data_IF_997436051436
#
_entry.id   IF_997436051436
#
_cell.length_a   1.000
_cell.length_b   1.000
_cell.length_c   1.000
_cell.angle_alpha   90.00
_cell.angle_beta   90.00
_cell.angle_gamma   90.00
#
_symmetry.space_group_name_H-M   'P 1'
#
loop_
_entity.id
_entity.type
_entity.pdbx_description
1 polymer ?
#
# COMPACT_ATOMS: atom_id res chain seq x y z
N UNK A 1 21.51 -24.89 -1.21
CA UNK A 1 20.17 -24.89 0.00
C UNK A 1 19.00 -24.43 -1.24
N UNK A 2 19.41 -23.45 -2.04
CA UNK A 2 18.03 -23.06 -2.76
C UNK A 2 17.64 -23.62 -3.92
N UNK A 3 18.55 -24.38 -4.94
CA UNK A 3 18.54 -25.81 -5.40
C UNK A 3 17.50 -26.93 -4.78
N UNK A 4 17.97 -27.08 -4.08
CA UNK A 4 17.23 -28.31 -3.09
C UNK A 4 15.88 -27.71 -2.88
N UNK A 5 15.48 -26.47 -2.20
CA UNK A 5 13.84 -26.06 -2.49
C UNK A 5 13.26 -26.34 -3.91
N UNK A 6 14.27 -25.62 -4.56
CA UNK A 6 13.36 -25.89 -6.00
C UNK A 6 13.19 -27.30 -6.75
N UNK A 7 14.05 -28.26 -6.27
CA UNK A 7 14.27 -29.42 -6.76
C UNK A 7 12.64 -30.03 -5.65
N UNK A 8 12.78 -29.62 -4.84
CA UNK A 8 11.68 -29.99 -3.88
C UNK A 8 9.99 -29.65 -4.21
N UNK A 9 10.36 -28.36 -5.12
CA UNK A 9 9.00 -27.93 -5.47
C UNK A 9 8.69 -28.42 -6.81
N UNK A 10 9.78 -28.57 -7.38
CA UNK A 10 9.41 -29.28 -8.73
C UNK A 10 8.39 -30.63 -8.59
N UNK A 11 9.34 -31.29 -7.46
CA UNK A 11 9.11 -32.70 -7.44
C UNK A 11 8.11 -33.05 -6.95
N UNK A 12 7.47 -32.32 -5.86
CA UNK A 12 6.06 -32.23 -5.34
C UNK A 12 5.20 -31.77 -5.42
N UNK A 13 4.82 -30.56 -6.11
CA UNK A 13 4.01 -29.30 -6.96
C UNK A 13 3.44 -30.13 -7.88
N UNK A 14 2.15 -29.85 -8.05
CA UNK A 14 1.63 -30.39 -9.60
C UNK A 14 2.41 -29.79 -10.87
N UNK A 15 2.68 -30.18 -11.80
CA UNK A 15 3.45 -29.74 -12.96
C UNK A 15 3.05 -27.99 -13.65
N UNK A 16 0.97 -28.24 -13.61
CA UNK A 16 0.83 -26.66 -13.95
C UNK A 16 1.17 -25.99 -13.00
N UNK A 17 1.39 -25.89 -12.27
CA UNK A 17 1.89 -24.99 -10.74
C UNK A 17 2.78 -24.65 -11.18
N UNK A 18 4.04 -25.77 -11.39
CA UNK A 18 5.44 -25.57 -11.17
C UNK A 18 5.56 -24.46 -12.56
N UNK A 19 4.82 -24.82 -13.85
CA UNK A 19 5.33 -24.26 -15.12
C UNK A 19 4.22 -22.69 -15.31
N UNK A 20 3.47 -22.47 -13.99
CA UNK A 20 3.10 -21.47 -13.66
C UNK A 20 4.06 -20.09 -12.50
N UNK A 21 4.59 -20.96 -12.09
CA UNK A 21 5.90 -20.25 -11.10
C UNK A 21 7.32 -19.89 -11.85
N UNK A 22 7.52 -20.49 -13.06
CA UNK A 22 8.90 -20.78 -13.20
C UNK A 22 8.62 -20.06 -14.93
N UNK A 23 9.42 -19.54 -15.17
CA UNK A 23 10.02 -19.04 -16.78
C UNK A 23 10.54 -19.92 -17.63
N UNK A 24 10.65 -20.09 -19.19
CA UNK A 24 11.66 -20.92 -19.88
C UNK A 24 12.93 -20.96 -19.53
N UNK A 25 13.42 -20.23 -19.01
CA UNK A 25 14.88 -20.25 -18.04
C UNK A 25 15.07 -20.77 -17.17
N UNK A 26 14.04 -21.00 -16.18
CA UNK A 26 13.73 -21.67 -14.78
C UNK A 26 13.94 -21.46 -13.63
N UNK A 27 13.50 -19.78 -14.21
CA UNK A 27 13.67 -18.60 -13.09
C UNK A 27 12.13 -18.38 -12.55
N UNK A 28 12.41 -18.02 -11.62
CA UNK A 28 11.07 -17.73 -10.15
C UNK A 28 10.34 -16.10 -11.62
N UNK A 29 9.12 -17.00 -12.19
CA UNK A 29 8.66 -15.11 -12.70
C UNK A 29 8.53 -13.79 -11.52
N UNK A 30 8.45 -12.85 -12.21
CA UNK A 30 8.19 -11.44 -10.87
C UNK A 30 7.02 -11.88 -10.31
N UNK A 31 6.95 -11.61 -9.19
CA UNK A 31 5.94 -11.50 -8.14
C UNK A 31 4.99 -12.71 -7.53
N UNK A 32 6.08 -14.09 -8.01
CA UNK A 32 5.83 -15.59 -7.43
C UNK A 32 6.68 -15.37 -6.50
N UNK A 33 6.39 -16.14 -5.23
CA UNK A 33 6.93 -16.37 -3.97
C UNK A 33 6.96 -17.46 -3.11
N UNK A 34 8.44 -17.98 -3.10
CA UNK A 34 9.12 -19.49 -2.20
C UNK A 34 8.74 -18.17 -0.84
N UNK A 35 7.92 -19.33 0.12
CA UNK A 35 8.01 -18.85 1.53
C UNK A 35 8.57 -20.07 2.04
N UNK A 36 9.74 -20.08 3.49
CA UNK A 36 9.56 -21.03 4.50
C UNK A 36 8.70 -20.23 5.71
N UNK A 37 8.22 -21.41 5.84
CA UNK A 37 7.32 -20.78 7.18
C UNK A 37 7.61 -22.00 8.12
N UNK A 38 7.98 -21.39 9.59
CA UNK A 38 8.18 -22.21 10.83
C UNK A 38 6.94 -21.75 11.84
N UNK A 39 6.16 -22.81 12.11
CA UNK A 39 5.02 -23.09 12.59
C UNK A 39 5.54 -23.11 14.56
N UNK A 40 6.46 -23.53 15.16
CA UNK A 40 6.70 -23.67 16.84
C UNK A 40 8.15 -22.82 16.66
N UNK A 41 7.77 -21.97 17.37
CA UNK A 41 9.17 -20.97 17.93
C UNK A 41 8.94 -20.64 19.22
N UNK A 42 10.37 -20.22 19.98
CA UNK A 42 10.38 -19.66 20.67
C UNK A 42 9.89 -18.47 21.39
N UNK A 43 8.89 -17.85 21.72
CA UNK A 43 8.23 -16.46 21.66
C UNK A 43 9.11 -15.89 22.69
N UNK A 44 9.97 -16.27 23.51
CA UNK A 44 10.43 -15.37 24.42
C UNK A 44 11.77 -15.14 23.71
N UNK A 45 12.58 -15.62 22.78
CA UNK A 45 13.68 -15.59 22.36
C UNK A 45 13.43 -14.23 21.36
N UNK A 46 14.18 -13.37 21.85
CA UNK A 46 14.50 -11.92 21.04
C UNK A 46 15.84 -12.32 19.79
N UNK A 47 14.78 -11.98 18.27
CA UNK A 47 15.17 -12.64 17.67
C UNK A 47 15.16 -11.18 17.01
N UNK A 48 16.29 -10.77 15.92
CA UNK A 48 16.20 -9.31 15.34
C UNK A 48 16.33 -9.90 13.70
N UNK A 49 14.29 -10.01 13.50
CA UNK A 49 13.71 -11.12 12.33
C UNK A 49 14.06 -10.55 11.25
N UNK A 50 14.29 -8.80 11.45
CA UNK A 50 14.26 -7.77 10.63
C UNK A 50 15.60 -8.06 9.90
N UNK A 51 16.57 -7.99 10.66
CA UNK A 51 18.02 -8.70 10.01
C UNK A 51 18.23 -10.35 9.10
N UNK A 52 17.84 -11.22 9.84
CA UNK A 52 17.78 -12.30 9.69
C UNK A 52 17.40 -12.00 8.47
N UNK A 53 16.46 -11.37 7.66
CA UNK A 53 15.23 -11.61 7.05
C UNK A 53 13.98 -13.00 6.64
N UNK A 54 13.77 -12.48 8.32
CA UNK A 54 12.45 -13.65 8.90
C UNK A 54 11.28 -12.67 9.53
N UNK A 55 10.28 -12.66 9.16
CA UNK A 55 8.75 -11.80 9.72
C UNK A 55 8.13 -12.42 10.33
N UNK A 56 7.07 -11.60 11.14
CA UNK A 56 6.40 -12.50 12.49
C UNK A 56 4.95 -12.11 11.55
N UNK A 57 3.91 -12.80 11.57
CA UNK A 57 2.51 -12.28 11.02
C UNK A 57 1.92 -13.10 12.08
N UNK A 58 1.02 -12.62 12.37
CA UNK A 58 -0.21 -13.64 12.82
C UNK A 58 -1.54 -14.49 11.54
N UNK A 59 -1.28 -15.30 11.53
CA UNK A 59 -1.98 -15.89 10.50
C UNK A 59 -3.50 -16.53 11.08
N UNK A 60 -4.70 -15.60 10.69
CA UNK A 60 -6.32 -15.94 11.26
C UNK A 60 -6.43 -17.43 10.63
N UNK A 61 -6.02 -17.82 9.56
CA UNK A 61 -6.17 -19.37 9.51
C UNK A 61 -5.79 -20.35 10.15
N UNK A 62 -4.44 -19.97 10.66
CA UNK A 62 -4.36 -20.97 11.83
C UNK A 62 -3.81 -20.62 13.13
N UNK A 63 -4.84 -19.65 13.50
CA UNK A 63 -4.30 -18.77 14.67
C UNK A 63 -3.58 -19.01 15.52
N UNK A 64 -2.98 -18.71 14.80
CA UNK A 64 -1.44 -18.60 15.76
C UNK A 64 -0.63 -17.83 15.06
N UNK A 65 0.50 -17.31 15.48
CA UNK A 65 2.25 -16.47 14.96
C UNK A 65 2.26 -17.76 14.03
N UNK A 66 3.25 -16.98 12.58
CA UNK A 66 3.73 -17.78 11.99
C UNK A 66 5.13 -16.55 11.69
N UNK A 67 6.39 -17.22 12.16
CA UNK A 67 7.63 -16.64 11.37
C UNK A 67 7.88 -16.81 10.17
N UNK A 68 7.84 -16.01 8.99
CA UNK A 68 8.07 -16.60 7.37
C UNK A 68 9.26 -16.08 6.68
N UNK A 69 9.76 -16.59 5.76
CA UNK A 69 11.04 -15.87 5.22
C UNK A 69 10.76 -16.54 3.69
N UNK A 70 10.80 -14.87 2.94
CA UNK A 70 10.48 -15.02 1.10
C UNK A 70 11.83 -15.45 0.72
N UNK A 71 12.04 -16.45 0.50
CA UNK A 71 13.19 -17.14 -0.87
C UNK A 71 12.78 -16.54 -1.82
N UNK A 72 13.23 -14.75 -2.43
CA UNK A 72 12.85 -14.25 -3.75
C UNK A 72 14.27 -13.86 -4.25
N UNK A 73 14.42 -14.77 -5.12
CA UNK A 73 15.72 -14.70 -6.25
C UNK A 73 15.52 -13.23 -6.90
N UNK A 74 14.58 -12.84 -7.20
CA UNK A 74 14.67 -11.00 -7.27
C UNK A 74 14.63 -9.94 -6.76
N UNK A 75 14.97 -10.11 -5.16
CA UNK A 75 15.26 -8.93 -4.23
C UNK A 75 16.78 -9.36 -4.09
N UNK A 76 17.00 -10.37 -4.64
CA UNK A 76 18.94 -10.40 -4.32
C UNK A 76 19.94 -9.16 -4.96
N UNK A 77 19.97 -8.24 -4.29
CA UNK A 77 21.26 -7.83 -4.45
C UNK A 77 22.40 -8.40 -4.66
N UNK A 78 23.77 -7.82 -4.67
CA UNK A 78 24.58 -8.54 -5.40
C UNK A 78 25.18 -9.41 -3.90
N UNK A 79 24.40 -9.59 -3.11
CA UNK A 79 24.91 -10.53 -1.85
C UNK A 79 23.83 -11.08 -1.94
N UNK A 80 24.34 -12.89 -1.79
CA UNK A 80 22.94 -14.11 -1.98
C UNK A 80 22.30 -13.77 -0.70
N UNK A 81 21.12 -13.51 -0.84
CA UNK A 81 20.33 -13.41 0.34
C UNK A 81 20.44 -15.02 1.23
N UNK A 82 20.51 -16.14 0.27
CA UNK A 82 21.02 -17.32 1.13
C UNK A 82 21.95 -17.90 2.05
N UNK A 83 23.03 -16.64 0.95
CA UNK A 83 24.22 -16.85 1.72
C UNK A 83 24.08 -15.97 3.28
N UNK A 84 23.38 -15.21 3.47
CA UNK A 84 23.04 -14.30 4.40
C UNK A 84 22.49 -15.24 5.50
N UNK A 85 21.72 -15.95 5.31
CA UNK A 85 21.03 -16.78 5.82
C UNK A 85 21.62 -17.72 6.24
N UNK A 86 22.73 -18.70 5.58
CA UNK A 86 23.40 -19.43 5.90
C UNK A 86 24.58 -19.36 6.96
N UNK A 87 25.16 -17.75 6.61
CA UNK A 87 26.67 -16.73 7.74
C UNK A 87 25.38 -16.82 9.28
N UNK A 88 24.30 -16.22 9.27
CA UNK A 88 23.56 -16.25 10.11
C UNK A 88 23.16 -17.52 11.13
N UNK A 89 23.87 -18.46 11.36
CA UNK A 89 23.64 -19.29 12.04
C UNK A 89 22.33 -19.46 12.88
N UNK A 90 21.83 -18.23 13.49
CA UNK A 90 20.23 -18.41 14.67
C UNK A 90 19.05 -18.69 13.56
N UNK A 91 18.82 -18.37 12.59
CA UNK A 91 17.82 -18.46 12.22
C UNK A 91 17.64 -19.39 10.62
N UNK A 92 18.68 -20.47 10.74
CA UNK A 92 18.40 -21.00 9.66
C UNK A 92 17.40 -21.62 9.03
N UNK A 93 16.91 -22.37 8.24
CA UNK A 93 15.85 -23.22 7.61
C UNK A 93 16.50 -24.59 8.58
N UNK A 94 14.80 -24.88 9.09
CA UNK A 94 15.12 -26.36 9.78
C UNK A 94 13.77 -27.42 9.03
N UNK A 95 14.50 -28.58 8.95
CA UNK A 95 13.63 -29.78 8.54
C UNK A 95 11.99 -29.97 8.98
N UNK A 96 11.75 -29.24 9.84
CA UNK A 96 10.07 -28.82 10.36
C UNK A 96 9.77 -28.06 9.80
N UNK A 97 10.35 -26.66 9.00
CA UNK A 97 9.73 -25.36 8.08
C UNK A 97 8.89 -25.98 6.96
N UNK A 98 7.86 -25.40 6.64
CA UNK A 98 6.80 -26.01 5.84
C UNK A 98 7.27 -24.77 4.63
N UNK A 99 7.73 -25.28 3.31
CA UNK A 99 7.59 -24.55 2.00
C UNK A 99 6.26 -24.47 1.81
N UNK A 100 6.13 -23.50 1.29
CA UNK A 100 5.03 -22.38 0.67
C UNK A 100 5.13 -21.70 -0.28
N UNK A 101 4.03 -22.17 -1.46
CA UNK A 101 4.52 -21.16 -2.58
C UNK A 101 3.20 -20.37 -2.91
N UNK A 102 3.41 -18.95 -3.36
CA UNK A 102 2.05 -18.06 -4.09
C UNK A 102 2.67 -17.98 -5.32
N UNK A 103 1.87 -18.15 -6.46
CA UNK A 103 2.24 -17.53 -7.84
C UNK A 103 0.75 -16.66 -8.42
N UNK A 104 0.69 -16.38 -9.16
CA UNK A 104 -0.33 -16.05 -10.28
C UNK A 104 -0.78 -16.39 -11.37
N UNK A 105 -1.49 -16.76 -11.50
CA UNK A 105 -2.05 -17.38 -12.70
C UNK A 105 -2.61 -16.54 -14.05
N UNK A 106 -2.58 -16.76 -14.99
CA UNK A 106 -3.03 -15.30 -16.59
C UNK A 106 -4.38 -15.88 -15.90
N UNK A 107 -4.89 -14.92 -16.15
CA UNK A 107 -6.36 -14.62 -16.33
C UNK A 107 -7.44 -13.88 -17.41
N UNK A 108 -8.74 -13.50 -17.46
CA UNK A 108 -9.24 -12.82 -18.89
C UNK A 108 -9.09 -11.59 -17.97
N UNK A 109 -8.48 -10.42 -17.89
CA UNK A 109 -7.99 -9.48 -17.23
C UNK A 109 -8.57 -8.42 -17.67
N UNK A 110 -8.70 -8.23 -19.56
CA UNK A 110 -9.16 -7.49 -20.68
C UNK A 110 -10.09 -7.72 -21.04
N UNK A 111 -10.65 -8.88 -20.87
CA UNK A 111 -12.04 -9.48 -21.60
C UNK A 111 -13.11 -8.62 -19.99
N UNK A 112 -12.59 -8.65 -18.98
CA UNK A 112 -13.09 -8.63 -17.75
C UNK A 112 -13.51 -7.06 -17.50
N UNK A 113 -12.28 -6.32 -17.69
CA UNK A 113 -12.61 -5.06 -17.64
C UNK A 113 -13.52 -4.23 -18.85
N UNK A 114 -13.14 -4.97 -20.19
CA UNK A 114 -14.15 -4.28 -20.91
C UNK A 114 -15.66 -4.29 -21.19
N UNK A 115 -15.85 -5.79 -20.72
CA UNK A 115 -16.96 -6.12 -20.21
C UNK A 115 -17.55 -4.91 -18.72
N UNK A 116 -16.60 -5.01 -18.04
CA UNK A 116 -17.38 -3.85 -17.17
C UNK A 116 -17.38 -2.43 -17.58
N UNK A 117 -16.45 -1.92 -18.57
CA UNK A 117 -16.72 -0.71 -18.84
C UNK A 117 -17.67 -0.53 -20.20
N UNK A 118 -18.20 -1.68 -20.72
CA UNK A 118 -19.11 -1.51 -21.79
C UNK A 118 -20.75 -1.64 -21.31
N UNK A 119 -20.52 -2.66 -19.67
CA UNK A 119 -21.79 -2.26 -18.43
C UNK A 119 -21.86 -0.57 -18.00
N UNK A 120 -20.86 -0.39 -17.92
CA UNK A 120 -21.16 0.89 -17.24
C UNK A 120 -21.33 1.79 -18.25
N UNK A 121 -21.00 2.09 -19.46
CA UNK A 121 -21.31 2.73 -20.43
C UNK A 121 -22.85 2.72 -20.73
N UNK A 122 -23.28 1.56 -21.23
CA UNK A 122 -25.06 1.24 -21.52
C UNK A 122 -26.00 1.86 -20.44
N UNK A 123 -25.51 1.99 -18.94
CA UNK A 123 -26.06 2.11 -17.90
C UNK A 123 -25.79 3.67 -17.95
N UNK A 124 -24.72 4.21 -18.24
CA UNK A 124 -24.86 5.96 -18.54
C UNK A 124 -23.69 5.95 -16.56
N UNK A 125 -23.06 5.29 -16.54
CA UNK A 125 -22.62 5.26 -15.03
C UNK A 125 -20.43 5.37 -15.55
N UNK A 126 -19.96 5.86 -14.68
CA UNK A 126 -18.74 5.77 -14.64
C UNK A 126 -17.90 5.03 -13.21
N UNK A 127 -16.96 3.85 -14.77
CA UNK A 127 -15.94 3.06 -13.66
C UNK A 127 -14.89 3.58 -13.44
N UNK A 128 -14.23 3.64 -12.07
CA UNK A 128 -13.34 3.97 -11.55
C UNK A 128 -12.43 2.79 -10.97
N UNK A 129 -11.18 2.17 -11.82
CA UNK A 129 -10.58 0.90 -11.68
C UNK A 129 -9.28 1.49 -10.12
N UNK A 130 -9.87 0.64 -9.09
CA UNK A 130 -8.54 0.50 -8.19
C UNK A 130 -7.36 -0.32 -8.61
N UNK A 131 -6.79 0.09 -8.93
CA UNK A 131 -4.86 0.05 -9.75
C UNK A 131 -4.04 0.04 -8.60
N UNK A 132 -3.98 -0.37 -7.44
CA UNK A 132 -3.68 0.41 -6.10
C UNK A 132 -2.21 -0.98 -5.77
N UNK A 133 -0.97 -0.60 -5.22
CA UNK A 133 -0.37 -1.90 -5.04
C UNK A 133 0.72 -2.09 -5.96
N UNK A 134 1.15 -3.59 -6.01
CA UNK A 134 2.53 -3.95 -6.86
C UNK A 134 1.70 -3.79 -8.38
N UNK A 135 1.90 -3.12 -9.28
CA UNK A 135 0.54 -3.09 -10.41
C UNK A 135 1.68 -3.84 -11.82
N UNK A 136 1.59 -4.68 -12.32
CA UNK A 136 3.06 -4.90 -13.60
C UNK A 136 2.57 -4.18 -14.73
N UNK A 137 3.73 -3.42 -14.94
CA UNK A 137 3.84 -2.59 -16.38
C UNK A 137 1.93 -3.15 -17.43
N UNK A 138 2.51 -4.53 -17.21
CA UNK A 138 1.69 -5.27 -18.71
C UNK A 138 0.11 -4.72 -18.44
N UNK A 139 0.12 -4.84 -16.78
CA UNK A 139 -1.46 -4.11 -16.65
C UNK A 139 -1.84 -2.93 -16.84
N UNK A 140 -1.03 -1.99 -16.65
CA UNK A 140 -0.74 -0.93 -16.12
C UNK A 140 -1.08 -0.09 -18.25
N UNK A 141 -0.07 -0.58 -19.00
CA UNK A 141 -0.61 -0.18 -20.35
C UNK A 141 -1.80 -1.28 -20.66
N UNK A 142 -2.40 -2.74 -20.28
CA UNK A 142 -3.66 -2.68 -20.91
C UNK A 142 -4.65 -1.89 -20.12
N UNK A 143 -4.92 -1.03 -19.14
CA UNK A 143 -5.80 0.17 -18.78
C UNK A 143 -5.70 1.02 -19.83
N UNK A 144 -4.43 1.57 -19.91
CA UNK A 144 -4.48 2.85 -20.43
C UNK A 144 -4.83 2.87 -22.09
N UNK A 145 -4.58 1.46 -22.43
CA UNK A 145 -4.98 1.05 -24.14
C UNK A 145 -6.37 1.31 -24.08
N UNK A 146 -7.15 0.81 -23.04
CA UNK A 146 -8.83 0.34 -23.33
C UNK A 146 -9.60 1.52 -22.39
N UNK A 147 -8.57 2.60 -21.83
CA UNK A 147 -9.20 4.05 -21.48
C UNK A 147 -10.21 3.73 -20.48
N UNK A 148 -9.37 3.17 -19.37
CA UNK A 148 -10.06 3.33 -18.09
C UNK A 148 -9.41 3.87 -17.04
N UNK A 149 -10.59 4.32 -16.58
CA UNK A 149 -10.35 5.60 -15.63
C UNK A 149 -9.71 5.03 -14.23
N UNK A 150 -8.53 5.27 -13.93
CA UNK A 150 -7.34 5.11 -12.82
C UNK A 150 -7.87 5.73 -11.28
N UNK A 151 -7.95 5.20 -10.34
CA UNK A 151 -7.73 5.80 -8.84
C UNK A 151 -6.35 6.10 -8.50
N UNK A 152 -6.41 7.26 -8.49
CA UNK A 152 -4.93 7.99 -8.03
C UNK A 152 -5.19 8.67 -6.75
N UNK A 153 -4.29 8.22 -5.31
CA UNK A 153 -4.53 8.22 -4.04
C UNK A 153 -3.38 9.25 -3.93
N UNK A 154 -2.86 10.65 -4.04
CA UNK A 154 -1.83 11.55 -4.04
C UNK A 154 -1.23 11.51 -2.35
N UNK A 155 -1.39 10.81 -1.81
CA UNK A 155 -0.96 10.20 -0.14
C UNK A 155 0.41 9.29 -0.57
N UNK A 156 0.04 8.74 -1.59
CA UNK A 156 1.40 7.73 -2.25
C UNK A 156 2.23 8.86 -3.13
N UNK A 157 1.33 9.59 -3.66
CA UNK A 157 2.09 10.70 -4.38
C UNK A 157 3.27 11.66 -3.58
N UNK A 158 3.34 12.05 -2.40
CA UNK A 158 3.21 12.79 -1.45
C UNK A 158 4.67 12.14 -0.70
N UNK A 159 4.35 11.20 -1.03
CA UNK A 159 5.80 9.87 -0.60
C UNK A 159 6.87 10.26 -1.52
N UNK A 160 6.95 10.64 -2.82
CA UNK A 160 7.86 11.30 -4.05
C UNK A 160 9.11 11.51 -3.44
N UNK A 161 9.18 12.20 -2.24
CA UNK A 161 10.75 12.67 -1.29
C UNK A 161 10.82 11.47 -1.11
N UNK A 162 11.00 10.10 -1.22
CA UNK A 162 11.02 8.65 -0.85
C UNK A 162 11.67 8.27 -2.11
N UNK A 163 11.53 8.71 -3.09
CA UNK A 163 11.77 8.02 -4.53
C UNK A 163 11.51 8.69 -6.10
N UNK A 164 12.20 8.74 -6.87
CA UNK A 164 12.17 9.78 -8.38
C UNK A 164 11.46 9.23 -9.40
N UNK A 165 10.63 8.59 -9.18
CA UNK A 165 9.52 8.12 -10.67
C UNK A 165 8.21 7.78 -9.48
N UNK A 166 7.66 8.33 -9.14
CA UNK A 166 6.34 8.71 -8.58
C UNK A 166 4.65 8.62 -9.41
N UNK A 167 4.26 8.11 -9.84
CA UNK A 167 3.40 7.69 -11.10
C UNK A 167 1.88 8.66 -9.93
N UNK A 168 1.46 8.72 -8.52
CA UNK A 168 0.60 9.14 -7.76
C UNK A 168 0.76 10.84 -7.00
N UNK A 169 2.25 11.62 -8.00
CA UNK A 169 2.13 13.01 -7.67
C UNK A 169 1.43 13.94 -9.09
N UNK A 170 0.98 14.65 -8.16
CA UNK A 170 -0.18 15.76 -8.55
C UNK A 170 0.30 15.96 -10.18
N UNK A 171 1.64 16.35 -10.76
CA UNK A 171 1.68 16.36 -11.37
C UNK A 171 1.81 15.75 -12.74
N UNK A 172 2.05 14.21 -12.43
CA UNK A 172 1.61 12.96 -13.51
C UNK A 172 0.32 12.62 -13.13
N UNK A 173 -0.52 13.01 -12.16
CA UNK A 173 -1.98 12.49 -12.96
C UNK A 173 -2.16 13.28 -14.10
N UNK A 174 -3.16 12.27 -15.12
CA UNK A 174 -3.80 12.27 -16.31
C UNK A 174 -5.31 13.03 -15.96
N UNK A 175 -5.93 13.30 -16.79
CA UNK A 175 -7.35 13.62 -16.90
C UNK A 175 -7.80 12.57 -17.24
N UNK A 176 -7.41 11.31 -17.48
CA UNK A 176 -8.29 10.32 -17.37
C UNK A 176 -8.27 9.77 -15.91
N UNK A 177 -7.92 10.18 -14.62
CA UNK A 177 -8.06 9.77 -13.36
C UNK A 177 -9.11 10.45 -12.30
N UNK A 178 -8.93 9.19 -11.24
CA UNK A 178 -9.92 9.93 -10.11
C UNK A 178 -8.80 10.26 -8.92
N UNK A 179 -9.11 10.89 -8.91
CA UNK A 179 -8.05 11.44 -7.48
C UNK A 179 -8.65 11.66 -5.95
N UNK A 180 -7.46 11.50 -5.10
CA UNK A 180 -8.16 11.70 -3.92
C UNK A 180 -6.92 12.10 -2.89
N UNK A 181 -7.02 12.88 -1.99
CA UNK A 181 -5.87 12.77 -0.83
C UNK A 181 -5.68 11.32 -0.27
N UNK A 182 -6.37 10.52 0.47
CA UNK A 182 -6.78 9.60 1.76
C UNK A 182 -7.46 8.74 0.76
N UNK A 183 -7.49 7.36 1.33
CA UNK A 183 -8.73 6.25 0.98
C UNK A 183 -9.14 5.81 2.29
N UNK A 184 -10.09 4.91 2.51
CA UNK A 184 -10.74 4.04 3.66
C UNK A 184 -9.14 3.32 4.21
N UNK A 185 -8.68 3.31 3.33
CA UNK A 185 -7.36 2.09 3.67
C UNK A 185 -6.29 2.70 4.18
N UNK A 186 -6.20 4.14 3.80
CA UNK A 186 -4.93 4.96 4.73
C UNK A 186 -5.27 5.61 5.75
N UNK A 187 -4.18 6.52 6.27
CA UNK A 187 -4.25 7.48 7.55
C UNK A 187 -4.95 8.63 6.77
N UNK A 188 -5.55 9.53 7.43
CA UNK A 188 -6.19 11.03 7.26
C UNK A 188 -5.05 12.04 6.78
N UNK A 189 -5.36 12.94 6.46
CA UNK A 189 -4.25 14.12 5.52
C UNK A 189 -3.64 14.73 7.10
N UNK A 190 -4.68 14.88 8.32
CA UNK A 190 -3.51 14.99 9.54
C UNK A 190 -3.06 14.18 10.04
N UNK A 191 -3.54 12.59 10.56
CA UNK A 191 -2.87 11.63 10.86
C UNK A 191 -1.37 11.37 10.01
N UNK A 192 -1.37 11.59 8.42
CA UNK A 192 -0.23 10.95 7.49
C UNK A 192 0.86 12.78 7.92
N UNK A 193 0.33 14.06 8.28
CA UNK A 193 1.46 15.17 8.53
C UNK A 193 1.82 14.88 10.05
N UNK A 194 1.01 14.55 11.08
CA UNK A 194 1.29 14.72 12.63
C UNK A 194 2.28 13.77 13.13
N UNK A 195 2.12 12.12 12.17
CA UNK A 195 3.06 11.02 12.60
C UNK A 195 2.38 10.30 13.64
N UNK A 196 1.78 10.19 14.81
CA UNK A 196 1.29 10.62 16.19
C UNK A 196 1.16 8.44 15.95
N UNK A 197 2.20 7.72 16.46
CA UNK A 197 2.48 6.45 16.46
C UNK A 197 1.43 6.01 16.98
N UNK A 198 0.19 5.62 16.55
CA UNK A 198 -0.55 5.31 17.48
C UNK A 198 -1.40 3.68 16.77
N UNK A 199 -2.10 3.68 15.93
CA UNK A 199 -2.79 2.88 15.51
C UNK A 199 -2.34 2.52 14.02
N UNK A 200 -2.06 2.74 12.80
CA UNK A 200 -1.12 2.48 11.52
C UNK A 200 -0.10 2.13 11.47
N UNK A 201 0.27 1.39 10.05
CA UNK A 201 1.99 0.80 10.12
C UNK A 201 2.72 1.89 10.09
N UNK A 202 3.77 2.21 10.16
CA UNK A 202 4.72 3.56 9.87
C UNK A 202 4.63 3.77 8.47
N UNK A 203 4.64 3.22 7.42
CA UNK A 203 4.56 2.88 5.83
C UNK A 203 3.50 4.45 5.68
N UNK A 204 2.32 5.34 6.19
CA UNK A 204 1.33 5.83 5.64
C UNK A 204 1.87 7.02 6.50
N UNK A 205 2.79 7.13 7.24
CA UNK A 205 3.36 9.03 7.75
C UNK A 205 4.39 9.46 6.92
N UNK A 206 4.27 10.60 6.61
CA UNK A 206 5.89 11.68 6.49
C UNK A 206 6.61 12.08 7.89
N UNK A 207 7.09 11.01 8.01
CA UNK A 207 8.00 11.25 9.36
C UNK A 207 8.95 12.28 9.14
N UNK A 208 9.85 12.22 7.81
CA UNK A 208 10.92 12.83 7.51
C UNK A 208 10.66 14.56 7.58
N UNK A 209 11.55 14.58 8.63
CA UNK A 209 11.42 16.76 8.43
C UNK A 209 12.08 16.97 7.42
N UNK A 210 13.26 16.12 6.61
CA UNK A 210 13.83 16.65 5.12
C UNK A 210 12.22 17.07 4.40
N UNK A 211 11.77 15.90 4.74
CA UNK A 211 10.55 15.34 3.49
C UNK A 211 9.61 16.30 3.66
N UNK A 212 8.84 16.72 4.67
CA UNK A 212 7.95 18.20 5.22
C UNK A 212 8.52 19.20 4.49
N UNK A 213 10.06 19.74 4.38
CA UNK A 213 10.51 20.39 4.12
C UNK A 213 10.52 20.86 2.93
N UNK A 214 10.61 19.68 2.01
CA UNK A 214 10.99 19.67 0.51
C UNK A 214 9.19 19.91 -0.13
N UNK A 215 8.63 19.31 1.14
CA UNK A 215 7.17 19.54 0.54
C UNK A 215 6.30 21.19 0.57
N UNK A 216 6.92 21.48 1.59
CA UNK A 216 6.51 23.32 1.94
C UNK A 216 6.96 23.95 1.21
N UNK A 217 8.25 23.59 0.44
CA UNK A 217 8.96 24.59 -0.57
C UNK A 217 8.31 24.27 -1.22
N UNK A 218 7.78 23.00 -2.04
CA UNK A 218 6.80 22.51 -3.80
C UNK A 218 5.66 23.59 -3.24
N UNK A 219 5.23 23.75 -2.56
CA UNK A 219 3.80 24.31 -2.00
C UNK A 219 3.99 25.71 -2.22
N UNK A 220 5.27 26.59 -1.23
CA UNK A 220 5.35 27.66 -1.75
C UNK A 220 5.43 28.06 -3.10
N UNK A 221 6.72 27.21 -3.82
CA UNK A 221 7.07 27.21 -5.28
C UNK A 221 5.95 27.50 -6.41
N UNK A 222 4.75 26.38 -5.93
CA UNK A 222 3.61 26.63 -6.58
C UNK A 222 2.14 27.45 -5.67
N UNK A 223 2.78 28.21 -5.32
CA UNK A 223 1.54 29.19 -4.64
C UNK A 223 0.31 28.74 -4.01
N UNK A 224 0.41 27.05 -3.32
CA UNK A 224 -0.37 26.66 -2.34
C UNK A 224 -0.27 26.99 -1.15
N UNK A 225 0.56 28.11 -0.78
CA UNK A 225 1.01 28.43 0.61
C UNK A 225 1.60 29.39 0.22
N UNK A 226 0.95 30.81 0.92
CA UNK A 226 1.23 32.11 0.70
C UNK A 226 2.72 32.61 1.92
N UNK A 227 3.52 33.38 1.41
CA UNK A 227 4.78 33.36 2.48
C UNK A 227 4.23 34.13 3.99
N UNK A 228 3.26 34.46 4.30
CA UNK A 228 2.75 34.87 5.76
C UNK A 228 2.14 33.19 6.12
N UNK A 229 2.26 32.14 5.69
CA UNK A 229 1.07 30.98 5.88
C UNK A 229 2.01 30.56 7.17
N UNK A 230 1.05 30.16 8.54
CA UNK A 230 1.36 29.57 9.63
C UNK A 230 1.61 28.31 9.00
N UNK A 231 3.22 27.85 9.55
CA UNK A 231 3.34 26.44 9.58
C UNK A 231 4.25 25.81 10.62
N UNK A 232 3.62 24.36 10.83
CA UNK A 232 4.33 23.52 12.16
C UNK A 232 4.82 22.64 11.53
N UNK A 233 6.03 21.97 11.74
CA UNK A 233 6.31 20.44 10.99
C UNK A 233 6.15 19.20 11.94
N UNK A 234 5.33 19.92 13.01
CA UNK A 234 4.48 18.82 14.07
C UNK A 234 3.01 18.38 13.85
N UNK A 235 2.41 20.00 13.47
CA UNK A 235 0.89 20.18 13.56
C UNK A 235 0.58 20.26 12.16
N UNK A 236 -0.19 19.70 11.72
CA UNK A 236 -1.28 20.39 10.40
C UNK A 236 -2.20 21.20 10.84
N UNK A 237 -1.15 22.49 10.65
CA UNK A 237 -2.05 23.88 10.41
C UNK A 237 -3.21 23.89 9.66
N UNK A 238 -4.17 25.32 9.60
CA UNK A 238 -5.03 25.11 8.69
C UNK A 238 -4.52 26.08 7.25
N UNK A 239 -3.77 26.39 7.47
CA UNK A 239 -2.80 26.97 6.43
C UNK A 239 -2.31 25.41 5.26
N UNK A 240 -1.67 24.86 5.95
CA UNK A 240 -1.42 23.90 5.20
C UNK A 240 -1.93 22.62 4.64
N UNK A 241 -2.91 22.36 5.54
CA UNK A 241 -4.17 21.59 5.74
C UNK A 241 -4.87 22.36 4.21
N UNK A 242 -5.18 23.52 3.79
CA UNK A 242 -5.99 24.02 3.16
C UNK A 242 -4.82 23.98 1.71
N UNK A 243 -3.04 23.70 2.01
CA UNK A 243 -2.41 24.04 0.66
C UNK A 243 -2.56 22.35 -0.08
N UNK A 244 -2.23 21.82 0.84
CA UNK A 244 -1.99 20.31 0.25
C UNK A 244 -3.82 19.60 -0.18
N UNK A 245 -5.23 20.34 0.67
CA UNK A 245 -6.73 20.24 -0.31
C UNK A 245 -6.25 20.67 -1.88
N UNK A 246 -6.05 21.52 -1.86
CA UNK A 246 -6.06 22.84 -3.11
C UNK A 246 -5.38 22.32 -4.03
N UNK A 247 -4.05 21.75 -3.94
CA UNK A 247 -2.99 20.81 -4.82
C UNK A 247 -3.51 19.49 -5.08
N UNK A 248 -4.15 18.70 -4.44
CA UNK A 248 -5.27 17.54 -5.33
C UNK A 248 -6.47 18.33 -5.71
N UNK A 249 -6.70 19.29 -5.57
CA UNK A 249 -8.33 19.75 -6.18
C UNK A 249 -7.41 20.31 -7.46
N UNK A 250 -6.36 20.98 -7.74
CA UNK A 250 -6.11 21.53 -9.25
C UNK A 250 -5.21 20.57 -9.95
N UNK A 251 -4.95 19.11 -8.95
CA UNK A 251 -4.51 17.93 -10.34
C UNK A 251 -5.22 18.00 -11.45
N UNK A 252 -4.65 17.13 -12.33
CA UNK A 252 -5.36 17.52 -13.53
C UNK A 252 -6.55 15.67 -14.01
N UNK A 253 -6.47 15.25 -12.69
CA UNK A 253 -7.58 14.08 -12.91
C UNK A 253 -9.06 15.02 -13.47
N UNK A 254 -9.49 14.43 -14.08
CA UNK A 254 -11.56 14.68 -14.00
C UNK A 254 -12.17 14.86 -13.12
N UNK A 255 -11.98 14.01 -12.02
CA UNK A 255 -12.90 14.27 -10.98
C UNK A 255 -12.04 13.82 -9.49
N UNK A 256 -12.09 14.95 -8.85
CA UNK A 256 -10.84 14.78 -7.28
C UNK A 256 -12.06 14.73 -5.88
N UNK A 257 -12.06 13.77 -5.06
CA UNK A 257 -12.98 13.12 -4.10
C UNK A 257 -11.91 13.60 -2.68
N UNK A 258 -12.50 14.38 -2.11
CA UNK A 258 -12.27 14.33 -0.33
C UNK A 258 -13.00 13.61 0.45
N UNK A 259 -12.13 12.79 1.00
CA UNK A 259 -12.94 12.53 2.37
C UNK A 259 -13.27 13.20 3.46
N UNK A 260 -14.37 13.13 3.86
CA UNK A 260 -15.31 13.70 5.09
C UNK A 260 -14.27 13.74 6.35
N UNK A 261 -13.18 13.05 6.66
CA UNK A 261 -12.20 12.97 7.90
C UNK A 261 -11.39 14.22 7.54
N UNK A 262 -10.56 14.09 5.73
CA UNK A 262 -10.14 15.07 5.68
C UNK A 262 -10.73 16.44 5.71
N UNK A 263 -11.89 16.41 5.04
CA UNK A 263 -12.46 18.00 5.15
C UNK A 263 -12.90 18.93 6.41
N UNK A 264 -13.22 17.45 7.23
CA UNK A 264 -12.97 17.78 9.08
C UNK A 264 -12.06 18.06 9.54
N UNK A 265 -10.62 17.73 9.18
CA UNK A 265 -9.36 17.70 10.01
C UNK A 265 -9.20 16.54 11.02
N UNK A 266 -9.98 15.14 11.02
CA UNK A 266 -10.19 14.39 11.58
C UNK A 266 -8.42 14.13 11.69
N UNK A 267 -7.90 13.78 12.64
CA UNK A 267 -6.45 13.41 12.71
C UNK A 267 -6.70 11.11 12.98
N UNK A 268 -5.93 10.86 13.46
CA UNK A 268 -6.06 8.66 13.69
C UNK A 268 -7.40 8.83 13.90
N UNK A 269 -8.53 8.97 14.69
CA UNK A 269 -9.92 8.74 14.82
C UNK A 269 -10.89 9.45 13.79
N UNK A 270 -10.51 9.15 12.47
CA UNK A 270 -11.18 9.63 11.37
C UNK A 270 -10.43 8.54 10.85
N UNK A 271 -9.62 7.37 11.01
CA UNK A 271 -8.76 5.93 10.38
C UNK A 271 -10.41 5.36 10.09
N UNK A 272 -10.73 4.88 9.34
CA UNK A 272 -11.86 4.01 8.66
C UNK A 272 -11.78 2.72 8.94
N UNK A 273 -10.52 1.92 8.34
CA UNK A 273 -9.69 0.79 8.12
C UNK A 273 -7.63 0.92 8.47
N UNK A 274 -7.56 -0.37 9.23
CA UNK A 274 -6.15 -0.48 8.46
C UNK A 274 -5.93 -1.99 8.14
N UNK A 275 -5.31 -1.98 6.95
CA UNK A 275 -5.04 -3.68 5.89
C UNK A 275 -3.97 -4.16 7.34
N UNK A 276 -4.48 -5.34 7.26
CA UNK A 276 -3.72 -6.59 8.05
C UNK A 276 -3.60 -6.16 9.54
N UNK A 277 -4.35 -5.05 9.61
CA UNK A 277 -4.78 -5.53 11.23
C UNK A 277 -5.83 -6.16 11.41
N UNK A 278 -5.78 -8.21 12.27
CA UNK A 278 -6.60 -8.74 12.08
C UNK A 278 -8.06 -8.62 13.24
N UNK A 279 -7.82 -7.71 14.09
CA UNK A 279 -8.95 -6.86 14.67
C UNK A 279 -9.62 -6.19 13.45
N UNK A 280 -11.19 -6.13 13.77
CA UNK A 280 -12.42 -5.33 13.67
C UNK A 280 -12.45 -4.68 14.94
N UNK A 281 -11.46 -3.82 15.58
CA UNK A 281 -11.52 -2.72 16.82
C UNK A 281 -10.99 -1.45 16.73
N UNK A 282 -11.23 -1.33 15.17
CA UNK A 282 -11.59 0.32 15.79
C UNK A 282 -12.94 0.32 16.47
N UNK A 283 -12.98 1.30 17.08
CA UNK A 283 -14.06 1.55 17.98
C UNK A 283 -15.29 2.22 17.01
N UNK A 284 -15.88 0.53 16.99
CA UNK A 284 -17.27 0.90 16.38
C UNK A 284 -17.10 1.46 15.15
N UNK A 285 -17.40 0.98 14.25
CA UNK A 285 -17.92 1.64 12.74
C UNK A 285 -19.78 1.62 13.17
N UNK A 286 -20.16 2.41 14.10
CA UNK A 286 -21.20 3.52 14.48
C UNK A 286 -21.21 4.67 13.37
N UNK A 287 -21.94 5.08 12.66
CA UNK A 287 -22.05 5.79 12.40
C UNK A 287 -22.17 7.32 12.92
N UNK A 288 -21.40 8.35 12.90
CA UNK A 288 -21.81 9.52 13.05
C UNK A 288 -22.76 10.38 13.16
N UNK A 289 -23.79 9.62 13.01
CA UNK A 289 -25.82 10.51 13.27
C UNK A 289 -25.64 11.42 14.59
N UNK A 290 -24.51 11.73 15.01
CA UNK A 290 -24.75 13.02 16.24
C UNK A 290 -23.84 14.35 15.61
N UNK A 291 -24.16 14.97 14.19
CA UNK A 291 -24.64 16.10 14.06
C UNK A 291 -25.69 16.76 15.03
N UNK A 292 -25.34 17.48 16.23
CA UNK A 292 -25.83 18.19 16.82
C UNK A 292 -26.87 19.14 16.06
N UNK A 293 -28.44 18.84 16.28
CA UNK A 293 -29.47 19.41 15.76
C UNK A 293 -29.24 20.51 16.58
N UNK A 294 -29.15 21.88 15.92
CA UNK A 294 -29.23 23.27 16.66
C UNK A 294 -30.46 23.47 16.85
N UNK A 295 -31.29 23.47 18.00
CA UNK A 295 -32.11 23.64 18.51
C UNK A 295 -32.75 25.25 18.12
N UNK A 296 -33.31 25.26 17.36
CA UNK A 296 -33.94 26.30 17.18
C UNK A 296 -34.55 26.73 18.53
N UNK A 297 -34.30 27.93 19.23
CA UNK A 297 -34.87 28.73 20.04
C UNK A 297 -35.85 29.79 19.07
N UNK A 298 -37.16 29.24 19.36
CA UNK A 298 -38.14 29.89 18.58
C UNK A 298 -38.29 31.24 19.07
N UNK A 299 -38.43 32.60 19.54
CA UNK A 299 -38.48 34.01 19.68
C UNK A 299 -40.02 33.81 19.24
#
# INVERSE_FOLDING_TARGET
MYELILQGIRKNFPADVVSEMFDESDNLRHANVILAARKSFDMNQQYDLTRCGWYRQFSAEHAQDLLYAMLNPNDIGDSDYLEKIIQEKKLFLQASDSIRVGFFKPGFGEEIVYSFMKIAQEQGKQLIFENLGVVPDAISRSLAQLGATEFKPLIFGYMKFIGDDNAFWAEHIENNSFACFSTQDTVTLRGWWEGREKWAKQKFYLKQDKAKVALLHWLFENRYLSENAEIDLRTLTPDLHKAVLASVADCAAREVVFTMPDIVGSGDEGIINMPGTGVFGLPDLRPLSKIPRQKHRNY
#
